data_IF_445921903135
#
_entry.id   IF_445921903135
#
_cell.length_a   1.000
_cell.length_b   1.000
_cell.length_c   1.000
_cell.angle_alpha   90.00
_cell.angle_beta   90.00
_cell.angle_gamma   90.00
#
_symmetry.space_group_name_H-M   'P 1'
#
loop_
_entity.id
_entity.type
_entity.pdbx_description
1 polymer ?
#
# COMPACT_ATOMS: atom_id res chain seq x y z
N UNK A 1 43.62 25.25 67.87
CA UNK A 1 43.75 26.23 66.66
C UNK A 1 44.12 25.36 65.30
N UNK A 2 43.34 24.52 64.82
CA UNK A 2 43.32 23.69 63.67
C UNK A 2 42.29 24.36 62.61
N UNK A 3 42.50 24.91 61.98
CA UNK A 3 41.70 25.33 60.64
C UNK A 3 41.24 24.07 59.32
N UNK A 4 39.79 23.65 59.43
CA UNK A 4 39.60 22.84 58.34
C UNK A 4 39.21 23.25 57.51
N UNK A 5 39.75 22.97 56.32
CA UNK A 5 39.42 24.21 54.62
C UNK A 5 38.56 22.59 54.17
N UNK A 6 37.40 22.63 54.50
CA UNK A 6 36.46 21.60 53.33
C UNK A 6 36.53 22.39 51.73
N UNK A 7 36.98 21.33 51.02
CA UNK A 7 37.24 21.45 49.79
C UNK A 7 35.85 21.03 49.41
N UNK A 8 35.20 21.25 48.63
CA UNK A 8 33.64 21.26 47.92
C UNK A 8 34.23 20.80 46.18
N UNK A 9 34.04 19.53 46.56
CA UNK A 9 34.49 19.30 44.85
C UNK A 9 32.97 19.20 43.96
N UNK A 10 33.18 20.12 43.27
CA UNK A 10 31.76 20.42 42.29
C UNK A 10 31.59 19.40 41.27
N UNK A 11 30.76 18.33 41.22
CA UNK A 11 30.92 17.81 40.17
C UNK A 11 30.06 18.03 39.23
N UNK A 12 30.58 18.20 38.08
CA UNK A 12 29.98 19.27 36.70
C UNK A 12 29.66 17.90 36.35
N UNK A 13 28.21 17.44 36.19
CA UNK A 13 27.48 16.67 35.16
C UNK A 13 27.17 17.14 34.00
N UNK A 14 28.28 16.50 33.20
CA UNK A 14 27.71 17.37 31.39
C UNK A 14 26.85 16.13 31.27
N UNK A 15 25.80 16.48 30.81
CA UNK A 15 24.36 15.37 30.28
C UNK A 15 24.82 15.87 29.01
N UNK A 16 25.47 14.57 28.21
CA UNK A 16 25.67 14.56 26.95
C UNK A 16 23.85 13.85 26.20
N UNK A 17 23.38 14.80 26.01
CA UNK A 17 22.36 14.49 24.67
C UNK A 17 22.23 14.04 23.57
N UNK A 18 22.78 12.95 23.68
CA UNK A 18 22.56 11.92 22.55
C UNK A 18 21.49 12.50 21.58
N UNK A 19 21.51 13.45 21.07
CA UNK A 19 19.62 13.56 20.23
C UNK A 19 20.54 12.14 19.54
N UNK A 20 19.31 10.94 19.22
CA UNK A 20 19.00 10.43 19.03
C UNK A 20 18.15 10.70 17.74
N UNK A 21 18.37 10.89 16.47
CA UNK A 21 17.29 11.17 15.26
C UNK A 21 17.11 9.35 15.11
N UNK A 22 15.72 9.23 15.93
CA UNK A 22 15.35 8.56 15.34
C UNK A 22 14.34 8.13 14.05
N UNK A 23 15.32 8.02 13.08
CA UNK A 23 14.47 7.79 11.61
C UNK A 23 13.56 6.90 11.72
N UNK A 24 12.39 7.48 12.33
CA UNK A 24 11.33 6.11 11.88
C UNK A 24 10.78 6.07 10.61
N UNK A 25 11.01 4.54 10.58
CA UNK A 25 10.64 4.30 8.91
C UNK A 25 9.02 4.70 8.61
N UNK A 26 9.38 5.56 7.84
CA UNK A 26 8.27 6.27 6.91
C UNK A 26 7.48 5.04 6.62
N UNK A 27 5.97 5.35 7.02
CA UNK A 27 5.10 3.93 6.76
C UNK A 27 4.60 4.27 5.78
N UNK A 28 4.49 2.99 4.86
CA UNK A 28 4.34 2.86 3.46
C UNK A 28 2.78 4.25 3.15
N UNK A 29 3.42 5.01 2.11
CA UNK A 29 1.58 5.60 1.82
C UNK A 29 0.74 4.39 1.60
N UNK A 30 -0.32 4.92 2.17
CA UNK A 30 -1.64 4.33 1.75
C UNK A 30 -2.70 4.71 1.40
N UNK A 31 -4.05 4.14 0.50
CA UNK A 31 -5.05 4.71 -0.73
C UNK A 31 -5.38 5.77 0.67
N UNK A 32 -6.00 7.03 0.25
CA UNK A 32 -6.68 8.02 1.22
C UNK A 32 -8.46 7.37 1.05
N UNK A 33 -8.88 7.43 2.32
CA UNK A 33 -10.62 7.36 2.74
C UNK A 33 -11.32 7.78 3.72
N UNK A 34 -12.31 8.03 3.72
CA UNK A 34 -13.12 8.39 4.71
C UNK A 34 -13.81 7.23 5.56
N UNK A 35 -14.24 7.01 7.02
CA UNK A 35 -14.67 5.65 7.30
C UNK A 35 -16.16 6.48 7.54
N UNK A 36 -16.91 5.88 6.68
CA UNK A 36 -18.62 6.39 7.31
C UNK A 36 -18.88 5.73 8.11
N UNK A 37 -18.99 4.31 8.26
CA UNK A 37 -19.48 3.64 9.36
C UNK A 37 -18.39 2.18 9.96
N UNK A 38 -18.39 1.92 11.03
CA UNK A 38 -17.51 1.18 11.94
C UNK A 38 -17.97 0.16 12.49
N UNK A 39 -18.36 -1.35 12.60
CA UNK A 39 -18.59 -2.19 13.01
C UNK A 39 -17.66 -3.15 13.74
N UNK A 40 -17.09 -2.93 14.93
CA UNK A 40 -16.07 -4.06 15.04
C UNK A 40 -14.66 -3.80 13.85
N UNK A 41 -14.39 -5.46 13.57
CA UNK A 41 -13.64 -5.07 12.40
C UNK A 41 -14.63 -4.81 10.62
N UNK A 42 -15.16 -4.38 10.71
CA UNK A 42 -16.04 -4.05 9.68
C UNK A 42 -15.96 -2.80 9.56
N UNK A 43 -15.77 -2.05 7.84
CA UNK A 43 -16.20 -0.29 7.60
C UNK A 43 -16.36 -0.29 6.47
N UNK A 44 -17.39 0.79 6.67
CA UNK A 44 -17.85 1.03 5.44
C UNK A 44 -16.60 2.59 4.91
N UNK A 45 -16.18 2.48 3.65
CA UNK A 45 -15.09 3.32 3.62
C UNK A 45 -15.37 3.89 2.00
N UNK A 46 -15.53 5.23 1.86
CA UNK A 46 -15.32 6.25 0.92
C UNK A 46 -13.70 6.23 0.38
N UNK A 47 -13.55 5.68 -0.15
CA UNK A 47 -11.78 5.99 -0.89
C UNK A 47 -12.29 6.89 -1.52
N UNK A 48 -10.79 8.01 -2.15
CA UNK A 48 -10.94 8.97 -2.88
C UNK A 48 -10.28 8.49 -4.39
N UNK A 49 -10.16 9.47 -5.39
CA UNK A 49 -9.84 8.86 -6.62
C UNK A 49 -7.90 8.60 -6.42
N UNK A 50 -7.59 7.30 -6.72
CA UNK A 50 -5.93 6.57 -7.09
C UNK A 50 -6.36 6.08 -8.34
N UNK A 51 -4.57 6.16 -8.29
CA UNK A 51 -3.80 5.61 -9.82
C UNK A 51 -3.31 4.31 -8.87
N UNK A 52 -3.32 3.32 -9.84
CA UNK A 52 -2.68 1.89 -9.51
C UNK A 52 -1.61 1.55 -10.71
N UNK A 53 -0.96 0.77 -10.48
CA UNK A 53 -0.22 0.13 -11.68
C UNK A 53 -0.75 -1.14 -11.05
N UNK A 54 -1.35 -2.09 -12.36
CA UNK A 54 -2.08 -3.56 -12.33
C UNK A 54 -0.68 -4.85 -13.34
N UNK A 55 -1.34 -5.54 -12.85
CA UNK A 55 -0.94 -6.66 -13.96
C UNK A 55 -1.57 -7.19 -13.61
N UNK A 56 -1.91 -8.07 -14.65
CA UNK A 56 -2.94 -9.77 -14.85
C UNK A 56 -1.48 -10.98 -15.04
N UNK A 57 -1.84 -11.95 -14.10
CA UNK A 57 -1.06 -12.88 -13.89
C UNK A 57 -2.01 -13.93 -13.57
N UNK A 58 -2.00 -15.64 -14.59
CA UNK A 58 -2.73 -16.81 -14.75
C UNK A 58 -1.98 -18.04 -13.84
N UNK A 59 -2.33 -18.58 -12.60
CA UNK A 59 -1.95 -19.60 -11.99
C UNK A 59 -2.57 -19.66 -10.65
N UNK A 60 -2.07 -20.25 -9.74
CA UNK A 60 -2.91 -20.25 -8.37
C UNK A 60 -2.74 -19.05 -7.70
N UNK A 61 -3.03 -19.35 -6.27
CA UNK A 61 -3.93 -18.17 -5.40
C UNK A 61 -1.88 -17.44 -5.09
N UNK A 62 -1.39 -18.07 -4.33
CA UNK A 62 -0.25 -18.02 -4.12
C UNK A 62 1.04 -17.66 -5.12
N UNK A 63 0.87 -18.27 -6.15
CA UNK A 63 2.44 -17.88 -7.18
C UNK A 63 2.09 -16.57 -7.94
N UNK A 64 0.77 -16.31 -8.30
CA UNK A 64 0.67 -15.37 -8.97
C UNK A 64 0.64 -14.11 -8.08
N UNK A 65 0.62 -14.28 -6.72
CA UNK A 65 0.50 -12.73 -5.99
C UNK A 65 2.22 -12.94 -5.81
N UNK A 66 2.84 -13.61 -5.99
CA UNK A 66 4.64 -13.28 -5.77
C UNK A 66 4.89 -13.03 -7.31
N UNK A 67 4.81 -13.65 -8.69
CA UNK A 67 4.55 -13.10 -10.18
C UNK A 67 4.40 -11.83 -9.98
N UNK A 68 2.89 -11.29 -9.72
CA UNK A 68 2.34 -10.23 -9.83
C UNK A 68 3.13 -8.90 -9.14
N UNK A 69 3.58 -9.25 -7.26
CA UNK A 69 4.53 -8.55 -7.23
C UNK A 69 5.76 -8.14 -7.23
N UNK A 70 6.73 -9.08 -7.95
CA UNK A 70 7.69 -9.12 -8.29
C UNK A 70 7.89 -8.23 -9.85
N UNK A 71 6.59 -8.23 -10.85
CA UNK A 71 6.31 -7.30 -12.32
C UNK A 71 6.34 -5.95 -11.87
N UNK A 72 5.79 -5.77 -10.76
CA UNK A 72 5.27 -4.33 -10.24
C UNK A 72 6.20 -3.49 -9.19
N UNK A 73 7.04 -4.24 -8.63
CA UNK A 73 8.36 -3.97 -8.04
C UNK A 73 9.48 -3.43 -9.03
N UNK A 74 9.62 -4.62 -10.20
CA UNK A 74 10.83 -4.28 -11.03
C UNK A 74 10.28 -2.93 -11.81
N UNK A 75 8.84 -2.36 -12.40
CA UNK A 75 8.52 -0.88 -12.33
C UNK A 75 8.85 -0.36 -11.20
N UNK A 76 8.38 -0.02 -10.27
CA UNK A 76 8.87 0.88 -9.32
C UNK A 76 10.24 0.97 -8.93
N UNK A 77 10.76 -0.14 -9.13
CA UNK A 77 12.31 -0.26 -8.61
C UNK A 77 13.10 0.54 -9.44
N UNK A 78 12.54 1.10 -11.25
CA UNK A 78 13.31 1.54 -11.94
C UNK A 78 13.21 1.38 -13.46
N UNK A 79 12.66 -0.08 -13.33
CA UNK A 79 12.57 -0.70 -14.76
C UNK A 79 11.27 0.39 -15.53
N UNK A 80 11.25 1.63 -15.40
CA UNK A 80 10.48 2.32 -16.22
C UNK A 80 10.91 3.61 -17.27
N UNK A 81 10.39 4.45 -17.88
CA UNK A 81 10.50 5.29 -18.77
C UNK A 81 10.32 6.85 -18.00
N UNK A 82 10.96 7.95 -17.31
CA UNK A 82 10.21 8.90 -17.39
C UNK A 82 10.06 9.77 -18.08
N UNK A 83 8.78 10.12 -18.20
CA UNK A 83 8.11 11.06 -18.91
C UNK A 83 8.83 12.72 -18.83
N UNK A 84 9.97 12.84 -19.40
CA UNK A 84 10.34 14.28 -19.44
C UNK A 84 10.00 15.31 -20.44
N UNK A 85 9.10 16.53 -19.95
CA UNK A 85 8.80 16.95 -20.92
C UNK A 85 10.38 18.16 -21.86
N UNK A 86 10.85 17.46 -22.93
CA UNK A 86 12.37 17.71 -23.05
C UNK A 86 11.93 19.11 -23.82
N UNK A 87 12.03 20.45 -23.60
CA UNK A 87 12.14 22.16 -24.66
C UNK A 87 13.24 21.40 -25.51
N UNK A 88 12.72 21.44 -27.22
CA UNK A 88 13.56 21.44 -28.17
C UNK A 88 14.58 22.57 -27.90
N UNK A 89 16.11 21.91 -27.59
CA UNK A 89 17.17 22.23 -27.92
C UNK A 89 17.81 21.29 -28.07
N UNK A 90 18.47 20.79 -29.20
CA UNK A 90 19.86 20.22 -29.83
C UNK A 90 21.26 20.45 -29.14
N UNK A 91 21.81 19.55 -29.01
CA UNK A 91 21.71 18.07 -29.75
C UNK A 91 21.52 17.15 -28.51
N UNK A 92 20.42 16.35 -28.57
CA UNK A 92 19.53 15.22 -27.71
C UNK A 92 20.53 14.05 -27.81
N UNK A 93 21.49 13.50 -26.45
CA UNK A 93 21.71 12.56 -25.96
C UNK A 93 20.54 12.06 -25.01
N UNK A 94 19.96 10.94 -25.57
CA UNK A 94 18.57 10.52 -24.68
C UNK A 94 18.77 9.33 -24.12
N UNK A 95 19.64 9.42 -23.19
CA UNK A 95 19.09 8.43 -22.27
C UNK A 95 17.82 8.75 -21.31
N UNK A 96 17.05 7.28 -21.48
CA UNK A 96 15.92 7.23 -20.53
C UNK A 96 15.80 7.28 -19.32
N UNK A 97 16.02 8.24 -18.68
CA UNK A 97 15.99 8.21 -17.38
C UNK A 97 14.92 7.48 -16.79
N UNK A 98 15.84 6.35 -15.66
CA UNK A 98 14.48 5.40 -15.05
C UNK A 98 14.59 6.19 -13.93
N UNK A 99 12.81 6.19 -13.11
CA UNK A 99 12.66 6.61 -11.56
C UNK A 99 12.51 5.61 -10.53
N UNK A 100 12.70 5.72 -9.57
CA UNK A 100 12.41 4.74 -8.62
C UNK A 100 11.02 5.46 -7.87
N UNK A 101 10.38 4.89 -7.73
CA UNK A 101 9.02 5.00 -7.23
C UNK A 101 8.73 4.51 -5.56
N UNK A 102 8.52 5.32 -4.64
CA UNK A 102 8.07 4.73 -3.72
C UNK A 102 7.18 3.53 -3.72
N UNK A 103 7.57 2.48 -2.12
CA UNK A 103 6.48 1.85 -2.29
C UNK A 103 5.98 2.13 -1.65
N UNK A 104 4.39 1.75 -1.91
CA UNK A 104 2.93 2.16 -1.24
C UNK A 104 2.17 1.00 -0.75
N UNK A 105 0.99 1.18 0.57
CA UNK A 105 0.32 -0.23 0.62
C UNK A 105 -0.96 -0.26 0.63
N UNK A 106 -2.13 -0.62 0.03
CA UNK A 106 -1.53 -2.36 0.24
C UNK A 106 -1.17 -2.58 -1.06
N UNK A 107 -0.80 -4.01 -1.33
CA UNK A 107 -0.57 -4.84 -2.23
C UNK A 107 -2.15 -5.58 -2.66
N UNK A 108 -2.74 -5.28 -3.48
CA UNK A 108 -3.75 -6.18 -3.79
C UNK A 108 -3.77 -7.30 -4.67
N UNK A 109 -5.14 -8.08 -4.63
CA UNK A 109 -5.16 -9.69 -5.32
C UNK A 109 -6.81 -9.59 -5.41
N UNK A 110 -7.07 -9.44 -6.74
CA UNK A 110 -8.10 -9.67 -6.98
C UNK A 110 -8.67 -10.60 -8.54
N UNK A 111 -9.77 -11.50 -8.19
CA UNK A 111 -10.04 -12.39 -9.76
C UNK A 111 -11.01 -11.79 -9.98
N UNK A 112 -10.30 -11.98 -11.46
CA UNK A 112 -10.85 -11.17 -12.60
C UNK A 112 -11.12 -12.15 -13.73
N UNK A 113 -12.03 -12.69 -14.18
CA UNK A 113 -12.42 -14.04 -14.81
C UNK A 113 -11.52 -15.30 -14.32
N UNK A 114 -10.67 -15.53 -15.45
CA UNK A 114 -10.10 -16.72 -14.63
C UNK A 114 -8.50 -16.68 -14.09
N UNK A 115 -8.42 -15.25 -14.31
CA UNK A 115 -6.79 -14.73 -14.40
C UNK A 115 -6.76 -13.76 -12.78
N UNK A 116 -5.89 -13.46 -12.37
CA UNK A 116 -5.91 -12.66 -10.84
C UNK A 116 -5.19 -11.14 -11.39
N UNK A 117 -5.41 -10.34 -10.73
CA UNK A 117 -5.19 -9.22 -10.69
C UNK A 117 -4.23 -8.29 -9.56
N UNK A 118 -2.84 -7.86 -10.01
CA UNK A 118 -2.26 -7.77 -8.74
C UNK A 118 -2.16 -6.21 -9.01
N UNK A 119 -2.31 -5.70 -8.32
CA UNK A 119 -2.04 -3.74 -8.00
C UNK A 119 -1.11 -3.06 -7.17
N UNK A 120 -0.24 -2.46 -7.72
CA UNK A 120 0.16 -1.44 -6.46
C UNK A 120 -0.82 -0.19 -6.80
N UNK A 121 -0.67 0.55 -5.56
CA UNK A 121 -1.20 2.48 -5.46
C UNK A 121 0.36 2.71 -5.90
N UNK A 122 -0.31 3.78 -6.38
CA UNK A 122 0.90 4.83 -6.52
C UNK A 122 0.53 6.04 -5.68
N UNK A 123 1.77 6.85 -5.32
CA UNK A 123 1.67 7.67 -4.76
C UNK A 123 1.09 8.57 -5.17
N UNK A 124 0.98 9.46 -4.23
CA UNK A 124 -0.41 10.46 -4.69
C UNK A 124 -0.08 11.56 -4.86
N UNK A 125 1.05 12.04 -5.32
CA UNK A 125 2.77 13.04 -5.80
C UNK A 125 2.25 13.15 -7.14
N UNK A 126 2.05 11.86 -7.68
CA UNK A 126 1.87 11.17 -8.64
C UNK A 126 0.54 11.44 -9.46
N UNK A 127 0.06 12.10 -10.85
CA UNK A 127 -0.87 11.96 -11.96
C UNK A 127 -0.02 11.47 -13.08
N UNK A 128 -1.49 10.71 -13.50
CA UNK A 128 -0.99 10.17 -15.34
C UNK A 128 -0.51 10.63 -16.19
N UNK A 129 0.17 12.15 -15.90
CA UNK A 129 0.76 12.72 -16.88
C UNK A 129 2.30 12.62 -16.48
N UNK A 130 2.38 12.49 -15.24
CA UNK A 130 3.85 12.46 -14.94
C UNK A 130 4.72 11.26 -14.31
N UNK A 131 3.65 10.28 -13.98
CA UNK A 131 3.98 8.68 -13.95
C UNK A 131 5.06 8.22 -14.85
N UNK A 132 6.17 7.51 -14.50
CA UNK A 132 6.64 7.05 -15.52
C UNK A 132 6.58 5.77 -16.47
N UNK A 133 6.33 5.76 -17.56
CA UNK A 133 5.89 4.38 -18.29
C UNK A 133 6.27 3.14 -17.72
N UNK A 134 5.71 2.41 -17.45
CA UNK A 134 6.01 0.53 -17.77
C UNK A 134 6.93 0.16 -18.62
N UNK A 135 7.94 0.03 -18.83
CA UNK A 135 9.15 -1.15 -19.97
C UNK A 135 8.29 -2.56 -19.98
N UNK A 136 7.89 -3.15 -18.70
CA UNK A 136 7.02 -4.27 -19.19
C UNK A 136 5.31 -3.82 -19.57
N UNK A 137 4.79 -4.43 -21.02
CA UNK A 137 3.77 -4.02 -21.65
C UNK A 137 2.93 -4.70 -20.57
N UNK A 138 2.56 -5.58 -20.09
CA UNK A 138 2.01 -6.57 -18.94
C UNK A 138 1.20 -5.15 -17.91
N UNK A 139 1.89 -4.56 -17.48
CA UNK A 139 1.68 -3.51 -17.14
C UNK A 139 1.43 -2.02 -17.13
N UNK A 140 -0.52 -1.98 -16.80
CA UNK A 140 -1.00 -0.82 -17.14
C UNK A 140 -1.19 -0.19 -15.81
N UNK A 141 -0.97 1.19 -15.68
CA UNK A 141 -1.52 2.28 -15.11
C UNK A 141 -3.54 2.67 -15.16
N UNK A 142 -3.87 2.77 -14.81
CA UNK A 142 -5.26 2.85 -14.46
C UNK A 142 -5.38 3.55 -12.96
N UNK A 143 -6.30 4.42 -13.50
CA UNK A 143 -7.20 5.37 -12.45
C UNK A 143 -8.77 5.21 -12.24
N UNK A 144 -8.16 4.76 -10.24
CA UNK A 144 -9.88 4.54 -10.37
C UNK A 144 -10.89 5.71 -9.60
N UNK A 145 -11.74 5.75 -9.86
CA UNK A 145 -12.41 7.19 -9.44
C UNK A 145 -12.89 6.77 -8.11
N UNK A 146 -13.06 7.75 -6.97
CA UNK A 146 -14.16 8.13 -6.15
C UNK A 146 -14.83 6.27 -5.63
N UNK A 147 -15.23 5.86 -4.91
CA UNK A 147 -15.94 4.57 -4.83
C UNK A 147 -16.21 4.11 -3.58
N UNK A 148 -17.23 3.69 -2.87
CA UNK A 148 -17.33 2.82 -2.23
C UNK A 148 -16.87 1.49 -1.47
N UNK A 149 -16.31 1.12 -0.67
CA UNK A 149 -15.61 0.02 0.00
C UNK A 149 -16.21 -0.58 1.21
N UNK A 150 -16.96 -1.87 1.21
CA UNK A 150 -16.75 -2.86 2.53
C UNK A 150 -15.63 -3.23 2.87
N UNK A 151 -14.75 -2.91 4.20
CA UNK A 151 -13.62 -3.77 4.52
C UNK A 151 -13.35 -4.35 5.58
N UNK A 152 -13.27 -5.66 5.73
CA UNK A 152 -13.32 -6.43 6.76
C UNK A 152 -11.09 -6.53 7.18
N UNK A 153 -11.43 -5.89 8.27
CA UNK A 153 -9.74 -6.05 9.21
C UNK A 153 -9.42 -7.61 10.03
N UNK A 154 -8.37 -8.29 9.66
CA UNK A 154 -7.82 -9.11 10.31
C UNK A 154 -6.25 -9.21 10.22
N UNK A 155 -6.05 -10.27 11.28
CA UNK A 155 -4.36 -10.32 11.57
C UNK A 155 -4.31 -11.87 11.27
N UNK A 156 -3.22 -12.21 10.98
CA UNK A 156 -2.94 -13.60 10.35
C UNK A 156 -2.15 -14.29 8.98
N UNK A 157 -1.41 -15.37 8.80
CA UNK A 157 -0.87 -16.45 7.85
C UNK A 157 -1.58 -15.15 6.41
N UNK A 158 -1.08 -15.50 5.27
CA UNK A 158 -2.06 -15.24 3.71
C UNK A 158 -1.78 -16.20 3.40
N UNK A 159 -3.32 -17.17 3.86
CA UNK A 159 -3.83 -18.46 3.33
C UNK A 159 -4.92 -18.03 2.49
N UNK A 160 -5.29 -19.06 1.80
CA UNK A 160 -6.64 -19.09 0.76
C UNK A 160 -7.82 -19.12 1.42
N UNK A 161 -7.64 -20.18 2.36
CA UNK A 161 -8.61 -20.77 2.96
C UNK A 161 -9.53 -19.07 4.01
N UNK A 162 -8.07 -18.87 4.69
CA UNK A 162 -8.28 -17.88 6.04
C UNK A 162 -9.33 -16.63 4.79
N UNK A 163 -8.36 -16.16 4.10
CA UNK A 163 -9.33 -15.04 2.72
C UNK A 163 -10.88 -15.14 2.75
N UNK A 164 -11.11 -16.64 2.38
CA UNK A 164 -12.36 -17.14 1.98
C UNK A 164 -12.85 -16.69 2.93
N UNK A 165 -12.88 -17.42 4.26
CA UNK A 165 -13.49 -17.35 5.59
C UNK A 165 -14.01 -15.92 5.78
N UNK A 166 -13.03 -15.17 5.78
CA UNK A 166 -13.22 -13.49 5.90
C UNK A 166 -13.56 -12.56 5.02
N UNK A 167 -14.04 -13.24 3.14
CA UNK A 167 -14.90 -12.94 2.13
C UNK A 167 -16.04 -13.32 2.71
N UNK A 168 -16.15 -14.50 3.12
CA UNK A 168 -17.71 -15.41 3.64
C UNK A 168 -18.04 -14.02 4.58
N UNK A 169 -17.53 -13.64 5.76
CA UNK A 169 -18.09 -13.06 6.96
C UNK A 169 -18.33 -11.57 6.40
N UNK A 170 -17.35 -11.05 5.08
CA UNK A 170 -17.74 -9.49 5.01
C UNK A 170 -19.02 -10.10 4.03
N UNK A 171 -19.51 -10.74 3.20
CA UNK A 171 -20.71 -10.67 2.44
C UNK A 171 -21.67 -10.71 3.44
N UNK A 172 -21.55 -11.46 4.36
CA UNK A 172 -22.82 -11.69 5.52
C UNK A 172 -23.14 -10.06 5.92
N UNK A 173 -22.32 -9.48 5.84
CA UNK A 173 -22.18 -7.90 6.98
C UNK A 173 -22.56 -7.34 6.04
N UNK A 174 -22.18 -7.03 4.96
CA UNK A 174 -22.95 -6.75 3.63
C UNK A 174 -24.23 -6.64 3.45
N UNK A 175 -24.80 -7.26 2.95
CA UNK A 175 -25.98 -8.02 3.00
C UNK A 175 -26.98 -7.93 4.38
N UNK A 176 -26.78 -7.88 5.52
CA UNK A 176 -27.10 -7.15 6.67
C UNK A 176 -26.88 -5.73 7.01
N UNK A 177 -25.95 -5.00 6.18
CA UNK A 177 -26.18 -3.32 5.98
C UNK A 177 -27.33 -2.92 4.81
N UNK A 178 -27.85 -3.59 4.09
CA UNK A 178 -28.02 -3.57 2.90
C UNK A 178 -27.51 -2.49 1.70
N UNK A 179 -26.35 -3.37 1.79
CA UNK A 179 -25.44 -2.41 1.12
C UNK A 179 -25.36 -3.39 -0.13
N UNK A 180 -25.25 -3.23 -1.76
CA UNK A 180 -24.99 -4.22 -2.71
C UNK A 180 -23.74 -4.22 -3.23
N UNK A 181 -23.54 -5.22 -3.30
CA UNK A 181 -22.11 -5.85 -4.27
C UNK A 181 -22.02 -5.47 -5.72
N UNK A 182 -21.38 -4.72 -5.99
CA UNK A 182 -21.03 -4.33 -7.45
C UNK A 182 -19.63 -4.72 -7.99
N UNK A 183 -18.93 -5.46 -7.59
CA UNK A 183 -17.20 -6.15 -7.72
C UNK A 183 -17.04 -7.07 -7.16
N UNK A 184 -15.54 -7.98 -7.36
CA UNK A 184 -14.76 -8.77 -7.07
C UNK A 184 -14.60 -8.51 -5.35
N UNK A 185 -14.35 -9.28 -5.05
CA UNK A 185 -13.54 -9.57 -3.35
C UNK A 185 -11.99 -9.39 -3.86
N UNK A 186 -11.39 -7.88 -3.07
CA UNK A 186 -10.07 -7.69 -3.33
C UNK A 186 -9.27 -8.40 -1.65
N UNK A 187 -8.36 -8.84 -2.05
CA UNK A 187 -6.97 -9.30 -0.69
C UNK A 187 -6.40 -8.61 -0.46
N UNK A 188 -6.28 -7.81 0.38
CA UNK A 188 -5.03 -6.12 0.56
C UNK A 188 -4.44 -6.34 1.37
N UNK A 189 -2.81 -6.74 1.45
CA UNK A 189 -1.48 -7.30 1.96
C UNK A 189 -0.78 -5.63 2.60
N UNK A 190 -0.91 -5.41 3.59
CA UNK A 190 0.24 -4.22 4.53
C UNK A 190 1.16 -4.05 4.75
N UNK A 191 1.61 -5.26 5.26
CA UNK A 191 3.01 -5.69 5.62
C UNK A 191 3.63 -6.45 4.86
N UNK A 192 5.27 -6.42 4.92
CA UNK A 192 6.15 -7.01 3.94
C UNK A 192 6.09 -8.52 4.62
N UNK A 193 6.68 -9.80 4.09
CA UNK A 193 6.63 -11.00 4.47
C UNK A 193 7.03 -11.11 5.61
N UNK A 194 8.60 -11.27 6.23
CA UNK A 194 9.24 -10.88 7.15
C UNK A 194 8.22 -10.47 8.45
N UNK A 195 7.20 -9.77 8.57
CA UNK A 195 6.54 -9.39 9.33
C UNK A 195 5.71 -10.56 10.43
N UNK A 196 6.14 -10.71 11.51
CA UNK A 196 4.84 -11.80 12.02
C UNK A 196 3.74 -11.75 11.54
N UNK A 197 3.13 -13.38 12.11
CA UNK A 197 1.89 -13.14 10.89
C UNK A 197 0.79 -12.72 11.88
N UNK A 198 1.00 -12.99 13.39
CA UNK A 198 -0.21 -12.30 14.10
C UNK A 198 0.41 -10.60 14.42
N UNK A 199 1.14 -10.21 13.60
CA UNK A 199 1.44 -8.68 13.81
C UNK A 199 0.61 -8.30 12.57
N UNK A 200 0.40 -8.76 11.48
CA UNK A 200 0.40 -8.71 9.94
C UNK A 200 -1.38 -8.23 9.95
N UNK A 201 -1.06 -7.14 9.05
CA UNK A 201 -2.71 -6.19 8.67
C UNK A 201 -3.10 -6.43 7.59
N UNK A 202 -4.06 -7.53 7.75
CA UNK A 202 -4.61 -7.90 6.17
C UNK A 202 -6.12 -7.08 6.02
N UNK A 203 -6.39 -7.03 4.57
CA UNK A 203 -8.31 -6.88 5.03
C UNK A 203 -8.36 -7.77 3.56
N UNK A 204 -9.93 -7.78 3.58
CA UNK A 204 -10.82 -8.08 2.26
C UNK A 204 -11.64 -6.74 1.87
N UNK A 205 -11.70 -6.83 0.96
CA UNK A 205 -12.34 -5.31 0.44
C UNK A 205 -13.16 -5.82 -0.50
N UNK A 206 -14.33 -5.39 -0.35
CA UNK A 206 -15.28 -5.34 -2.01
C UNK A 206 -16.36 -3.96 -2.20
N UNK A 207 -15.93 -3.86 -3.57
CA UNK A 207 -16.56 -2.38 -3.95
C UNK A 207 -18.30 -2.90 -3.91
N UNK A 208 -18.95 -1.97 -3.10
CA UNK A 208 -20.48 -1.76 -2.79
C UNK A 208 -21.07 -0.69 -2.81
N UNK A 209 -22.00 -0.62 -3.17
CA UNK A 209 -23.49 0.85 -3.68
C UNK A 209 -23.94 0.70 -2.43
N UNK A 210 -24.70 1.92 -2.14
CA UNK A 210 -26.14 2.28 -1.65
C UNK A 210 -27.13 1.69 -1.75
N UNK A 211 -28.03 0.55 -1.73
CA UNK A 211 -29.52 0.32 -2.23
C UNK A 211 -29.99 1.41 -2.15
N UNK A 212 -31.21 2.18 -3.27
CA UNK A 212 -32.41 3.50 -3.08
C UNK A 212 -32.88 3.32 -2.99
#
# INVERSE_FOLDING_TARGET
MIQNRCRIAFLVLVFISLAFSINTPMAAEEAEYSVIERDGDFELRQYQPQIVAETLVEGDFHEVGNIGFRRLFDYISGKNRKKQSIPMTAPVSQEAASEKIPMTAPVNQERVGEKWRITFLMPSRYSMENLPEPVDPRIKLTEIPEHLIAAFKYSGTWSRERYEEREKRLKELIRQKGLKIIGEPIFARYNPPFMPWFLRRNEVLIPVARLH
#
